data_IF_595460046210
#
_entry.id   IF_595460046210
#
_cell.length_a   1.000
_cell.length_b   1.000
_cell.length_c   1.000
_cell.angle_alpha   90.00
_cell.angle_beta   90.00
_cell.angle_gamma   90.00
#
_symmetry.space_group_name_H-M   'P 1'
#
loop_
_entity.id
_entity.type
_entity.pdbx_description
1 polymer ?
#
# COMPACT_ATOMS: atom_id res chain seq x y z
N UNK A 1 88.95 -14.80 -59.94
CA UNK A 1 89.74 -13.44 -58.88
C UNK A 1 88.82 -12.75 -58.30
N UNK A 2 89.36 -13.14 -56.74
CA UNK A 2 88.72 -12.92 -55.28
C UNK A 2 88.54 -11.15 -55.64
N UNK A 3 87.73 -10.95 -55.04
CA UNK A 3 88.21 -9.25 -53.99
C UNK A 3 86.92 -9.31 -53.06
N UNK A 4 87.47 -9.60 -52.02
CA UNK A 4 86.47 -9.21 -50.45
C UNK A 4 85.99 -8.14 -50.83
N UNK A 5 85.21 -8.01 -49.88
CA UNK A 5 85.18 -6.11 -49.32
C UNK A 5 84.24 -6.16 -47.90
N UNK A 6 84.92 -5.54 -46.84
CA UNK A 6 84.56 -5.44 -45.47
C UNK A 6 83.30 -4.87 -45.45
N UNK A 7 82.68 -5.46 -44.30
CA UNK A 7 81.32 -4.82 -44.03
C UNK A 7 81.72 -3.83 -42.32
N UNK A 8 81.90 -2.90 -42.33
CA UNK A 8 82.14 -2.14 -40.96
C UNK A 8 80.91 -2.59 -39.77
N UNK A 9 81.72 -2.19 -38.50
CA UNK A 9 81.06 -2.66 -37.03
C UNK A 9 79.83 -1.97 -37.17
N UNK A 10 78.73 -2.23 -36.78
CA UNK A 10 77.40 -1.35 -36.20
C UNK A 10 77.64 -1.05 -34.98
N UNK A 11 77.26 0.62 -34.60
CA UNK A 11 77.26 0.80 -33.02
C UNK A 11 76.14 0.20 -32.80
N UNK A 12 76.36 -0.36 -31.38
CA UNK A 12 75.57 -0.64 -30.43
C UNK A 12 74.93 0.79 -29.35
N UNK A 13 73.95 0.63 -29.79
CA UNK A 13 72.50 2.05 -28.79
C UNK A 13 72.55 1.23 -27.56
N UNK A 14 73.17 1.99 -26.15
CA UNK A 14 72.51 1.76 -25.12
C UNK A 14 71.34 2.24 -25.03
N UNK A 15 70.36 1.26 -24.86
CA UNK A 15 68.68 1.81 -24.26
C UNK A 15 69.26 1.96 -22.81
N UNK A 16 68.87 3.63 -22.78
CA UNK A 16 68.94 3.73 -21.16
C UNK A 16 67.72 3.27 -20.48
N UNK A 17 67.94 2.70 -19.30
CA UNK A 17 66.43 2.21 -18.73
C UNK A 17 66.32 3.38 -18.02
N UNK A 18 64.81 3.85 -18.20
CA UNK A 18 64.09 4.97 -17.29
C UNK A 18 62.99 4.34 -16.72
N UNK A 19 63.18 2.93 -16.52
CA UNK A 19 62.25 1.76 -15.76
C UNK A 19 61.94 1.92 -14.01
N UNK A 20 63.06 2.93 -13.75
CA UNK A 20 62.89 2.82 -11.87
C UNK A 20 62.03 3.63 -11.25
N UNK A 21 62.13 4.90 -11.56
CA UNK A 21 60.81 5.60 -10.87
C UNK A 21 59.48 5.16 -11.05
N UNK A 22 59.23 4.80 -12.27
CA UNK A 22 57.93 4.83 -12.60
C UNK A 22 57.61 3.23 -11.83
N UNK A 23 58.27 2.08 -11.38
CA UNK A 23 58.02 1.63 -10.37
C UNK A 23 57.83 1.77 -9.01
N UNK A 24 58.18 3.06 -8.70
CA UNK A 24 58.64 3.23 -6.68
C UNK A 24 57.03 3.93 -7.22
N UNK A 25 56.48 4.85 -7.82
CA UNK A 25 55.04 5.22 -8.08
C UNK A 25 54.04 3.71 -8.07
N UNK A 26 54.11 3.06 -8.52
CA UNK A 26 53.03 1.92 -8.89
C UNK A 26 53.16 1.13 -7.05
N UNK A 27 54.04 0.74 -6.50
CA UNK A 27 54.12 0.67 -5.34
C UNK A 27 53.78 1.13 -4.25
N UNK A 28 53.80 2.75 -4.35
CA UNK A 28 53.67 3.53 -3.67
C UNK A 28 51.61 3.64 -3.76
N UNK A 29 51.24 3.41 -4.92
CA UNK A 29 49.60 3.49 -4.87
C UNK A 29 48.71 2.32 -4.32
N UNK A 30 49.68 0.96 -4.78
CA UNK A 30 49.24 -0.09 -4.41
C UNK A 30 48.82 -0.44 -3.14
N UNK A 31 49.98 0.56 -2.54
CA UNK A 31 50.05 0.41 -0.87
C UNK A 31 49.09 1.40 -0.01
N UNK A 32 48.49 2.41 -0.40
CA UNK A 32 47.74 3.61 -0.43
C UNK A 32 46.39 2.71 -0.39
N UNK A 33 46.09 2.18 -1.44
CA UNK A 33 45.34 1.41 -1.88
C UNK A 33 44.75 0.05 -0.89
N UNK A 34 45.74 -0.61 -0.73
CA UNK A 34 45.68 -1.82 0.40
C UNK A 34 45.43 -1.23 2.27
N UNK A 35 45.73 0.03 2.08
CA UNK A 35 46.04 0.93 3.72
C UNK A 35 44.37 1.22 3.82
N UNK A 36 43.73 1.62 2.79
CA UNK A 36 42.61 2.21 2.76
C UNK A 36 41.24 1.38 2.54
N UNK A 37 41.68 0.15 2.15
CA UNK A 37 40.85 -0.98 2.02
C UNK A 37 40.56 -1.97 3.77
N UNK A 38 42.27 -1.95 4.41
CA UNK A 38 41.74 -2.13 5.77
C UNK A 38 41.23 -1.36 6.88
N UNK A 39 41.49 -0.21 6.41
CA UNK A 39 40.66 0.55 7.34
C UNK A 39 39.33 1.06 7.34
N UNK A 40 38.67 0.57 5.68
CA UNK A 40 37.24 0.63 5.84
C UNK A 40 36.68 -0.77 6.80
N UNK A 41 37.79 -1.78 6.20
CA UNK A 41 37.00 -3.36 7.14
C UNK A 41 37.30 -3.30 8.39
N UNK A 42 37.99 -2.41 8.74
CA UNK A 42 38.57 -2.24 10.66
C UNK A 42 37.52 -1.42 11.40
N UNK A 43 37.12 0.22 10.31
CA UNK A 43 36.00 0.54 10.19
C UNK A 43 34.41 0.78 10.54
N UNK A 44 34.46 -0.62 10.10
CA UNK A 44 32.88 -1.23 10.66
C UNK A 44 33.27 -2.13 12.07
N UNK A 45 33.56 -1.31 13.04
CA UNK A 45 33.54 -1.87 14.34
C UNK A 45 32.38 -3.11 14.22
N UNK A 46 32.15 -3.82 14.47
CA UNK A 46 30.58 -5.06 15.07
C UNK A 46 30.17 -3.98 16.14
N UNK A 47 29.35 -3.77 15.58
CA UNK A 47 28.48 -2.86 16.79
C UNK A 47 28.51 -4.38 17.67
N UNK A 48 28.43 -4.12 19.15
CA UNK A 48 28.43 -5.31 19.86
C UNK A 48 27.13 -5.55 19.89
N UNK A 49 26.09 -6.43 19.38
CA UNK A 49 24.87 -6.57 19.57
C UNK A 49 24.45 -5.78 20.44
N UNK A 50 23.39 -4.90 20.36
CA UNK A 50 23.13 -3.65 21.05
C UNK A 50 22.00 -5.27 21.89
N UNK A 51 22.02 -5.30 22.71
CA UNK A 51 21.35 -6.21 23.88
C UNK A 51 19.88 -5.60 23.90
N UNK A 52 19.23 -5.70 22.58
CA UNK A 52 17.55 -5.94 22.52
C UNK A 52 17.02 -5.52 23.88
N UNK A 53 17.20 -4.82 24.96
CA UNK A 53 16.37 -4.78 25.72
C UNK A 53 15.18 -4.49 25.43
N UNK A 54 14.44 -6.24 24.71
CA UNK A 54 13.69 -6.30 24.60
C UNK A 54 12.60 -6.23 26.15
N UNK A 55 12.06 -4.52 25.72
CA UNK A 55 11.02 -4.12 27.19
C UNK A 55 10.23 -5.05 26.79
N UNK A 56 9.82 -5.82 27.49
CA UNK A 56 8.85 -6.84 27.22
C UNK A 56 6.96 -6.24 26.81
N UNK A 57 6.99 -5.97 25.96
CA UNK A 57 5.71 -5.14 25.67
C UNK A 57 4.90 -5.92 26.38
N UNK A 58 4.25 -4.96 27.60
CA UNK A 58 3.39 -5.75 28.47
C UNK A 58 2.06 -6.44 27.60
N UNK A 59 2.40 -7.45 28.07
CA UNK A 59 1.43 -8.60 27.32
C UNK A 59 0.20 -7.91 27.51
N UNK A 60 -0.80 -7.56 26.40
CA UNK A 60 -1.83 -6.87 26.85
C UNK A 60 -2.76 -7.50 27.90
N UNK A 61 -2.84 -7.02 29.01
CA UNK A 61 -3.87 -7.73 30.11
C UNK A 61 -4.96 -7.60 29.09
N UNK A 62 -5.88 -9.09 28.91
CA UNK A 62 -6.74 -9.61 28.39
C UNK A 62 -7.77 -8.20 28.92
N UNK A 63 -7.92 -7.22 27.90
CA UNK A 63 -9.39 -6.20 28.52
C UNK A 63 -9.84 -6.83 28.39
N UNK A 64 -11.41 -6.55 28.89
CA UNK A 64 -12.42 -7.19 29.32
C UNK A 64 -13.44 -6.66 27.78
N UNK A 65 -13.77 -7.44 27.33
CA UNK A 65 -14.37 -7.65 25.57
C UNK A 65 -15.79 -6.39 25.58
N UNK A 66 -15.15 -5.52 25.77
CA UNK A 66 -16.10 -4.17 25.61
C UNK A 66 -16.22 -4.54 23.98
N UNK A 67 -15.74 -4.82 23.56
CA UNK A 67 -16.08 -5.13 21.67
C UNK A 67 -16.97 -5.77 21.45
N UNK A 68 -17.65 -7.07 22.39
CA UNK A 68 -18.74 -7.68 22.39
C UNK A 68 -20.05 -7.21 21.68
N UNK A 69 -20.46 -5.67 21.95
CA UNK A 69 -20.95 -5.53 21.34
C UNK A 69 -21.12 -4.88 19.50
N UNK A 70 -20.23 -4.07 19.60
CA UNK A 70 -19.78 -3.50 18.63
C UNK A 70 -20.44 -4.13 16.97
N UNK A 71 -20.82 -4.07 16.23
CA UNK A 71 -21.24 -3.88 15.09
C UNK A 71 -19.95 -3.11 13.95
N UNK A 72 -19.96 -4.25 12.58
CA UNK A 72 -18.82 -4.48 12.04
C UNK A 72 -19.70 -3.74 10.73
N UNK A 73 -19.10 -2.69 10.07
CA UNK A 73 -19.25 -2.18 8.77
C UNK A 73 -18.05 -2.17 7.84
N UNK A 74 -18.80 -3.39 6.22
CA UNK A 74 -18.23 -3.67 5.32
C UNK A 74 -18.14 -2.74 3.97
N UNK A 75 -17.47 -2.16 3.85
CA UNK A 75 -16.94 -1.69 2.47
C UNK A 75 -16.86 -2.91 0.94
N UNK A 76 -17.75 -3.34 0.52
CA UNK A 76 -16.67 -4.27 -0.61
C UNK A 76 -16.35 -3.98 -1.65
N UNK A 77 -16.92 -2.95 -2.35
CA UNK A 77 -16.12 -1.81 -2.99
C UNK A 77 -14.86 -1.93 -2.92
N UNK A 78 -14.31 -0.71 -2.17
CA UNK A 78 -13.46 -0.54 -1.65
C UNK A 78 -12.42 -1.80 -0.61
N UNK A 79 -13.02 -2.84 -0.36
CA UNK A 79 -12.31 -3.66 0.34
C UNK A 79 -11.87 -3.78 1.76
N UNK A 80 -12.55 -2.68 2.59
CA UNK A 80 -12.56 -2.55 3.92
C UNK A 80 -13.33 -2.54 4.73
N UNK A 81 -13.58 -3.37 6.20
CA UNK A 81 -14.13 -3.73 7.33
C UNK A 81 -13.67 -2.69 8.66
N UNK A 82 -14.34 -2.04 9.40
CA UNK A 82 -14.06 -1.27 10.94
C UNK A 82 -15.38 -1.89 11.50
N UNK A 83 -15.08 -1.81 12.61
CA UNK A 83 -16.03 -2.29 13.91
C UNK A 83 -15.83 -0.64 14.69
N UNK A 84 -17.51 -0.28 15.05
CA UNK A 84 -17.97 0.49 15.28
C UNK A 84 -19.01 0.00 16.99
N UNK A 85 -18.82 0.98 18.05
CA UNK A 85 -19.52 1.21 18.98
C UNK A 85 -21.03 1.37 18.59
N UNK A 86 -22.09 0.84 18.21
CA UNK A 86 -23.68 0.64 18.44
C UNK A 86 -24.05 0.90 19.41
N UNK A 87 -24.98 2.07 19.76
CA UNK A 87 -26.08 1.93 20.50
C UNK A 87 -27.60 0.87 20.08
N UNK A 88 -28.03 0.10 21.33
CA UNK A 88 -29.18 -0.68 20.45
C UNK A 88 -30.17 0.20 19.60
N UNK A 89 -30.42 1.53 20.50
CA UNK A 89 -31.42 2.30 19.68
C UNK A 89 -30.90 3.07 18.54
N UNK A 90 -29.48 2.96 17.40
CA UNK A 90 -29.55 3.63 16.43
C UNK A 90 -28.09 2.62 15.69
N UNK A 91 -29.06 1.26 15.25
CA UNK A 91 -28.22 0.28 15.02
C UNK A 91 -27.80 0.65 13.49
N UNK A 92 -28.15 2.03 13.09
CA UNK A 92 -27.66 1.93 11.57
C UNK A 92 -26.65 3.11 10.98
N UNK A 93 -25.76 2.36 9.98
CA UNK A 93 -24.37 3.44 9.33
C UNK A 93 -25.44 4.12 8.36
N UNK A 94 -25.33 5.37 8.32
CA UNK A 94 -25.57 6.47 7.00
C UNK A 94 -24.76 7.29 6.41
N UNK A 95 -24.90 7.23 4.68
CA UNK A 95 -24.42 8.32 3.65
C UNK A 95 -25.48 9.49 3.97
N UNK A 96 -24.03 10.56 4.32
CA UNK A 96 -25.01 12.16 4.17
C UNK A 96 -23.89 13.10 3.68
N UNK A 97 -24.99 13.71 2.75
CA UNK A 97 -24.37 15.23 2.25
C UNK A 97 -24.83 16.00 3.50
N UNK A 98 -23.79 17.19 3.89
CA UNK A 98 -24.05 18.01 5.07
C UNK A 98 -24.72 19.03 4.47
N UNK A 99 -26.65 18.71 3.89
CA UNK A 99 -27.76 19.23 3.92
C UNK A 99 -28.41 18.04 3.54
N UNK A 100 -28.68 16.63 3.42
CA UNK A 100 -28.97 16.01 2.48
C UNK A 100 -29.90 15.04 3.60
N UNK A 101 -30.51 14.16 3.18
CA UNK A 101 -31.72 12.60 3.90
C UNK A 101 -30.63 11.84 4.30
N UNK A 102 -30.46 10.94 5.10
CA UNK A 102 -29.38 10.34 5.84
C UNK A 102 -29.87 8.88 5.08
N UNK A 103 -29.17 8.16 4.09
CA UNK A 103 -29.62 6.93 3.44
C UNK A 103 -29.04 5.70 4.37
N UNK A 104 -29.33 4.91 4.36
CA UNK A 104 -28.41 3.56 4.36
C UNK A 104 -27.78 3.83 4.00
N UNK A 105 -26.05 2.84 4.46
CA UNK A 105 -25.18 2.32 3.66
C UNK A 105 -25.44 1.17 2.76
N UNK A 106 -25.05 0.46 2.00
CA UNK A 106 -24.80 -1.03 1.60
C UNK A 106 -23.68 -1.67 0.94
N UNK A 107 -22.58 -0.67 1.53
CA UNK A 107 -21.04 -1.28 1.46
C UNK A 107 -20.73 -0.96 0.15
N UNK A 108 -21.44 -0.45 -0.80
CA UNK A 108 -20.66 -0.07 -2.29
C UNK A 108 -20.15 1.73 -2.31
N UNK A 109 -20.14 2.12 -1.20
CA UNK A 109 -19.68 3.78 -1.26
C UNK A 109 -18.39 3.69 -1.34
N UNK A 110 -17.92 5.10 -2.14
CA UNK A 110 -16.24 4.95 -2.82
C UNK A 110 -16.06 6.23 -2.88
N UNK A 111 -16.95 7.55 -3.00
CA UNK A 111 -17.00 8.87 -3.00
C UNK A 111 -17.65 9.33 -2.37
N UNK A 112 -18.05 9.37 -0.61
CA UNK A 112 -18.61 10.25 0.36
C UNK A 112 -18.28 10.02 1.52
N UNK A 113 -19.27 10.73 2.28
CA UNK A 113 -19.06 10.41 3.62
C UNK A 113 -20.26 9.52 4.79
N UNK A 114 -19.60 8.89 5.27
CA UNK A 114 -20.00 7.27 6.18
C UNK A 114 -19.99 7.90 7.27
N UNK A 115 -21.55 8.59 7.93
CA UNK A 115 -21.48 8.58 9.22
C UNK A 115 -21.75 7.36 10.73
N UNK A 116 -21.26 7.23 11.69
CA UNK A 116 -21.20 6.24 12.86
C UNK A 116 -21.65 6.58 13.75
N UNK A 117 -23.08 6.29 14.24
CA UNK A 117 -23.49 6.98 15.52
C UNK A 117 -22.89 6.76 16.61
N UNK A 118 -23.21 7.99 17.56
CA UNK A 118 -22.27 7.64 19.23
C UNK A 118 -22.87 7.55 19.79
N UNK A 119 -22.21 6.62 21.08
CA UNK A 119 -22.37 6.15 22.39
C UNK A 119 -23.43 7.19 23.22
N UNK A 120 -23.52 8.60 23.16
CA UNK A 120 -24.06 9.52 23.67
C UNK A 120 -25.71 9.58 23.82
N UNK A 121 -26.42 10.02 24.41
CA UNK A 121 -27.72 10.24 25.08
C UNK A 121 -28.04 11.22 24.04
N UNK A 122 -27.31 11.90 23.54
CA UNK A 122 -28.13 12.65 22.24
C UNK A 122 -28.14 12.84 21.16
N UNK A 123 -27.73 10.44 20.95
CA UNK A 123 -27.52 10.67 19.42
C UNK A 123 -26.45 11.53 18.40
N UNK A 124 -25.82 11.44 19.27
CA UNK A 124 -24.54 12.54 18.29
C UNK A 124 -23.65 11.51 17.32
N UNK A 125 -23.11 12.16 16.15
CA UNK A 125 -22.39 10.82 16.21
C UNK A 125 -20.39 11.25 16.35
N UNK A 126 -20.68 9.62 16.34
CA UNK A 126 -19.19 9.70 17.49
C UNK A 126 -18.27 9.71 16.01
N UNK A 127 -18.24 9.63 14.89
CA UNK A 127 -17.14 10.21 13.92
C UNK A 127 -17.63 9.93 12.55
N UNK A 128 -17.19 10.44 11.76
CA UNK A 128 -17.43 10.36 10.01
C UNK A 128 -15.94 9.31 9.65
N UNK A 129 -16.24 9.10 8.69
CA UNK A 129 -15.51 8.54 7.30
C UNK A 129 -15.89 8.63 6.01
N UNK A 130 -15.20 10.03 6.18
CA UNK A 130 -14.64 10.33 4.22
C UNK A 130 -13.79 9.56 3.28
N UNK A 131 -14.39 9.11 2.45
CA UNK A 131 -13.60 8.12 1.34
C UNK A 131 -14.01 9.09 -0.08
N UNK A 132 -13.21 8.81 -0.57
CA UNK A 132 -12.66 9.11 -2.52
C UNK A 132 -11.39 8.95 -3.01
N UNK A 133 -11.75 8.28 -3.92
CA UNK A 133 -10.67 7.91 -4.90
C UNK A 133 -9.44 8.90 -4.74
N UNK A 134 -8.50 8.75 -4.51
CA UNK A 134 -6.85 9.47 -4.39
C UNK A 134 -5.45 8.74 -4.80
N UNK A 135 -4.83 9.30 -5.62
CA UNK A 135 -3.76 8.65 -6.32
C UNK A 135 -2.40 9.22 -5.65
N UNK A 136 -2.46 10.45 -4.66
CA UNK A 136 -1.30 11.47 -4.10
C UNK A 136 -0.54 10.12 -3.16
N UNK A 137 0.43 11.42 -2.48
CA UNK A 137 0.85 10.79 -1.69
C UNK A 137 -0.05 11.11 0.05
N UNK A 138 0.15 10.81 0.93
CA UNK A 138 -0.62 11.02 2.50
C UNK A 138 -0.14 12.65 2.57
N UNK A 139 0.70 12.92 2.49
CA UNK A 139 1.53 14.25 2.93
C UNK A 139 0.79 15.36 2.15
N UNK A 140 0.53 15.01 0.77
CA UNK A 140 -0.43 15.99 -0.06
C UNK A 140 -2.02 16.27 0.46
N UNK A 141 -2.16 14.94 1.10
CA UNK A 141 -3.64 15.28 1.24
C UNK A 141 -4.36 16.30 1.87
N UNK A 142 -3.92 17.16 2.97
CA UNK A 142 -4.60 18.57 3.79
C UNK A 142 -4.66 19.04 2.88
N UNK A 143 -3.81 19.43 1.91
CA UNK A 143 -4.24 20.52 0.77
C UNK A 143 -4.68 20.33 -0.54
N UNK A 144 -5.43 18.77 -0.62
CA UNK A 144 -5.97 18.38 -1.77
C UNK A 144 -7.30 19.23 -2.03
N UNK A 145 -7.08 19.45 -2.99
CA UNK A 145 -8.86 20.04 -3.57
C UNK A 145 -10.06 19.22 -2.93
N UNK A 146 -9.78 18.29 -3.55
CA UNK A 146 -11.10 17.20 -2.88
C UNK A 146 -11.68 17.46 -1.40
N UNK A 147 -10.38 17.50 -0.10
CA UNK A 147 -11.04 17.70 0.89
C UNK A 147 -11.84 19.50 1.04
N UNK A 148 -11.79 20.50 -0.09
CA UNK A 148 -12.65 21.21 -0.11
C UNK A 148 -13.82 21.51 -0.08
N UNK A 149 -14.12 20.00 -0.69
CA UNK A 149 -15.69 19.60 -1.56
C UNK A 149 -16.72 19.16 -0.64
N UNK A 150 -16.37 18.92 0.47
CA UNK A 150 -17.32 17.83 0.87
C UNK A 150 -17.91 17.69 2.11
N UNK A 151 -17.35 18.61 3.05
CA UNK A 151 -17.56 19.19 4.53
C UNK A 151 -18.07 20.72 4.66
N UNK A 152 -17.78 21.13 3.74
CA UNK A 152 -17.50 23.26 4.54
C UNK A 152 -18.27 23.54 3.31
N UNK A 153 -19.56 24.12 2.84
CA UNK A 153 -19.40 25.17 1.75
C UNK A 153 -19.54 26.43 3.02
N UNK A 154 -18.67 26.80 3.43
CA UNK A 154 -18.51 28.20 4.30
C UNK A 154 -17.28 28.61 4.91
N UNK A 155 -16.65 27.46 4.94
CA UNK A 155 -14.87 28.32 5.98
C UNK A 155 -14.04 28.08 4.97
N UNK A 156 -13.84 29.44 4.94
CA UNK A 156 -12.78 30.07 4.15
C UNK A 156 -10.98 29.50 4.48
N UNK A 157 -10.42 28.48 4.05
CA UNK A 157 -9.23 28.63 4.99
C UNK A 157 -8.23 28.73 4.61
N UNK A 158 -8.58 29.72 3.35
CA UNK A 158 -7.32 30.54 2.80
C UNK A 158 -6.66 31.55 3.84
N UNK A 159 -5.67 31.06 4.82
CA UNK A 159 -5.00 31.61 5.76
C UNK A 159 -4.57 31.20 6.85
N UNK A 160 -5.32 29.84 7.45
CA UNK A 160 -4.96 28.89 8.49
C UNK A 160 -3.87 28.67 8.61
N UNK A 161 -2.47 28.80 9.13
CA UNK A 161 -1.64 27.81 9.36
C UNK A 161 -1.50 26.68 9.48
N UNK A 162 -1.11 25.49 8.54
CA UNK A 162 -1.15 24.18 8.34
C UNK A 162 -1.42 23.58 10.03
N UNK A 163 -2.59 22.44 10.53
CA UNK A 163 -2.42 22.07 11.75
C UNK A 163 -1.60 21.63 12.01
N UNK A 164 -0.88 21.76 12.93
CA UNK A 164 0.86 20.95 13.54
C UNK A 164 0.22 19.19 13.21
N UNK A 165 1.19 18.72 12.70
CA UNK A 165 0.81 16.94 13.00
C UNK A 165 1.14 16.62 14.47
N UNK A 166 0.28 16.19 14.72
CA UNK A 166 -0.24 15.28 15.86
C UNK A 166 0.68 14.58 16.63
N UNK A 167 0.22 13.44 15.56
CA UNK A 167 0.95 11.53 15.99
C UNK A 167 0.54 11.15 14.10
N UNK A 168 1.95 10.21 13.83
CA UNK A 168 2.29 9.55 12.63
C UNK A 168 1.94 7.82 13.57
N UNK A 169 0.83 7.12 13.12
CA UNK A 169 0.70 5.91 13.40
C UNK A 169 0.16 5.27 11.87
N UNK A 170 1.05 3.56 12.13
CA UNK A 170 0.69 2.93 11.29
C UNK A 170 -0.68 1.85 11.56
N UNK A 171 -1.68 1.98 10.62
CA UNK A 171 -2.76 1.26 10.60
C UNK A 171 -2.73 0.24 9.94
N UNK A 172 -2.69 -1.70 9.88
CA UNK A 172 -2.46 -2.31 9.09
C UNK A 172 -1.40 -1.81 7.62
N UNK A 173 -0.02 -1.67 8.50
CA UNK A 173 0.85 -1.51 7.76
C UNK A 173 0.78 0.34 6.75
N UNK A 174 -0.11 0.72 6.73
CA UNK A 174 -0.28 1.94 6.25
C UNK A 174 -0.35 3.03 7.09
N UNK A 175 0.89 3.92 6.92
CA UNK A 175 0.87 5.29 7.40
C UNK A 175 -0.18 6.35 7.71
N UNK A 176 -0.49 6.65 8.80
CA UNK A 176 -1.56 7.15 9.16
C UNK A 176 -1.06 8.90 9.65
N UNK A 177 -1.87 10.31 9.70
CA UNK A 177 -1.03 11.11 10.48
C UNK A 177 -2.41 11.80 10.52
N UNK A 178 -2.17 12.10 12.00
CA UNK A 178 -3.12 12.80 12.80
C UNK A 178 -3.05 14.11 13.04
N UNK A 179 -4.27 14.79 12.87
CA UNK A 179 -4.15 16.48 13.25
C UNK A 179 -5.21 16.33 14.69
N UNK A 180 -5.18 17.68 15.38
CA UNK A 180 -5.60 17.97 16.70
C UNK A 180 -6.36 19.49 16.20
N UNK A 181 -7.58 19.86 15.79
CA UNK A 181 -8.12 20.65 15.30
C UNK A 181 -8.91 20.84 16.66
N UNK A 182 -8.50 22.19 17.26
CA UNK A 182 -9.21 22.81 18.30
C UNK A 182 -9.92 24.10 17.15
N UNK A 183 -11.72 24.08 17.86
CA UNK A 183 -12.37 24.94 16.42
C UNK A 183 -11.77 25.83 17.93
N UNK A 184 -11.50 27.21 17.36
CA UNK A 184 -11.80 28.38 17.63
C UNK A 184 -13.01 29.14 16.92
N UNK A 185 -13.81 28.11 17.95
CA UNK A 185 -15.53 28.99 17.41
C UNK A 185 -15.78 29.94 18.45
N UNK A 186 -15.22 31.32 17.97
CA UNK A 186 -16.02 32.85 18.54
C UNK A 186 -15.36 32.62 19.51
N UNK A 187 -14.55 33.99 20.40
CA UNK A 187 -13.43 34.26 21.61
C UNK A 187 -14.17 33.82 22.97
N UNK A 188 -15.06 33.06 22.79
CA UNK A 188 -16.00 32.94 24.04
C UNK A 188 -16.12 31.12 24.16
N UNK A 189 -15.78 30.52 23.49
CA UNK A 189 -16.12 29.14 23.73
C UNK A 189 -14.65 28.39 23.57
N UNK A 190 -14.31 28.06 24.92
CA UNK A 190 -12.81 27.04 24.97
C UNK A 190 -13.20 25.60 24.15
N UNK A 191 -12.59 25.89 22.81
CA UNK A 191 -12.95 24.67 21.46
C UNK A 191 -12.52 23.32 21.90
N UNK A 192 -13.90 22.23 21.69
CA UNK A 192 -13.70 20.86 21.78
C UNK A 192 -12.64 20.61 20.40
N UNK A 193 -11.48 19.98 20.73
CA UNK A 193 -10.72 18.99 20.62
C UNK A 193 -11.31 17.92 19.26
N UNK A 194 -11.50 18.44 18.19
CA UNK A 194 -11.40 17.79 17.12
C UNK A 194 -10.13 16.90 16.47
N UNK A 195 -10.52 15.34 16.23
CA UNK A 195 -9.24 14.52 16.05
C UNK A 195 -9.79 14.53 13.76
N UNK A 196 -8.83 14.65 13.38
CA UNK A 196 -8.67 14.16 12.00
C UNK A 196 -7.68 13.51 11.72
N UNK A 197 -7.69 12.07 11.30
CA UNK A 197 -6.85 11.21 11.02
C UNK A 197 -7.10 10.40 9.51
N UNK A 198 -6.00 11.00 8.60
CA UNK A 198 -5.72 10.85 7.07
C UNK A 198 -5.13 9.56 7.03
N UNK A 199 -5.46 8.50 5.86
CA UNK A 199 -4.93 7.58 5.64
C UNK A 199 -5.29 7.29 4.04
N UNK A 200 -4.26 6.69 3.07
CA UNK A 200 -3.98 6.78 1.82
C UNK A 200 -3.78 5.00 1.86
N UNK A 201 -4.69 4.62 1.05
CA UNK A 201 -4.44 2.76 0.68
C UNK A 201 -5.37 2.58 -0.51
N UNK A 202 -5.37 1.88 -1.41
CA UNK A 202 -6.12 1.16 -2.22
C UNK A 202 -6.37 2.28 -3.17
N UNK A 203 -5.35 3.45 -3.62
CA UNK A 203 -5.97 4.27 -4.26
C UNK A 203 -6.90 5.39 -3.57
N UNK A 204 -7.58 5.34 -2.33
CA UNK A 204 -8.22 5.89 -1.77
C UNK A 204 -7.75 6.79 -1.02
N UNK A 205 -8.24 7.95 -0.98
CA UNK A 205 -8.11 8.81 0.58
C UNK A 205 -9.24 8.25 1.64
N UNK A 206 -8.74 7.97 2.72
CA UNK A 206 -9.64 7.94 3.59
C UNK A 206 -9.23 8.93 5.65
N UNK A 207 -10.32 9.85 5.30
CA UNK A 207 -10.30 10.57 6.42
C UNK A 207 -11.16 10.77 7.61
N UNK A 208 -10.64 10.27 8.68
CA UNK A 208 -11.18 10.00 9.90
C UNK A 208 -11.83 11.72 10.61
N UNK A 209 -13.31 11.71 10.47
CA UNK A 209 -13.40 13.00 11.31
C UNK A 209 -14.30 12.76 12.83
N UNK A 210 -13.51 13.18 13.79
CA UNK A 210 -13.62 12.20 15.01
C UNK A 210 -14.24 13.27 15.57
N UNK A 211 -15.29 13.47 16.50
CA UNK A 211 -16.10 14.04 17.47
C UNK A 211 -14.93 13.86 18.85
N UNK A 212 -15.17 15.10 19.39
CA UNK A 212 -14.58 15.58 20.74
C UNK A 212 -14.46 15.01 21.88
N UNK A 213 -16.43 13.99 22.18
CA UNK A 213 -16.99 13.02 22.88
C UNK A 213 -15.80 11.82 22.93
N UNK A 214 -15.29 11.64 21.73
CA UNK A 214 -14.14 10.20 22.09
C UNK A 214 -12.95 10.04 22.61
N UNK A 215 -12.61 9.45 23.35
CA UNK A 215 -11.23 10.08 24.15
C UNK A 215 -10.19 9.04 22.95
N UNK A 216 -8.64 9.18 23.16
CA UNK A 216 -8.02 8.63 22.11
C UNK A 216 -7.70 7.04 22.40
N UNK A 217 -8.33 6.75 23.67
CA UNK A 217 -8.27 5.49 23.93
C UNK A 217 -9.65 4.55 23.02
N UNK A 218 -10.19 5.32 22.76
CA UNK A 218 -11.52 5.08 22.19
C UNK A 218 -11.57 5.10 20.51
N UNK A 219 -10.59 5.83 20.00
CA UNK A 219 -9.95 6.11 18.71
C UNK A 219 -9.13 5.07 18.35
N UNK A 220 -8.00 4.86 18.87
CA UNK A 220 -6.86 3.81 19.17
C UNK A 220 -8.03 2.39 18.95
N UNK A 221 -8.46 2.03 19.97
CA UNK A 221 -9.82 0.84 19.88
C UNK A 221 -10.30 0.86 18.21
N UNK A 222 -11.06 1.90 18.06
CA UNK A 222 -11.68 2.04 16.57
C UNK A 222 -10.51 1.40 15.48
N UNK A 223 -9.72 2.43 15.71
CA UNK A 223 -9.14 2.44 14.56
C UNK A 223 -7.80 0.60 14.36
N UNK A 224 -8.04 0.24 15.64
CA UNK A 224 -7.11 -0.81 15.79
C UNK A 224 -8.65 -2.35 14.83
N UNK A 225 -9.40 -1.85 15.08
CA UNK A 225 -10.50 -3.17 14.30
C UNK A 225 -10.69 -2.89 12.70
N UNK A 226 -9.99 -1.42 12.21
CA UNK A 226 -9.86 -1.02 11.03
C UNK A 226 -8.90 -1.93 10.46
N UNK A 227 -9.58 -2.88 9.00
CA UNK A 227 -8.65 -3.39 8.19
C UNK A 227 -9.24 -3.40 6.70
N UNK A 228 -8.43 -3.70 6.29
CA UNK A 228 -8.13 -3.49 4.28
C UNK A 228 -8.83 -4.90 4.22
N UNK A 229 -10.05 -5.44 3.23
CA UNK A 229 -9.97 -6.72 3.23
C UNK A 229 -10.02 -6.77 1.82
N UNK A 230 -9.23 -7.77 1.42
CA UNK A 230 -9.05 -7.61 -0.39
C UNK A 230 -10.47 -8.65 -0.68
N UNK A 231 -10.30 -7.34 -1.93
CA UNK A 231 -11.62 -7.74 -2.92
C UNK A 231 -11.23 -9.05 -3.64
N UNK A 232 -12.58 -9.72 -3.93
CA UNK A 232 -12.60 -10.76 -4.68
C UNK A 232 -11.69 -10.79 -5.83
N UNK A 233 -11.60 -9.99 -6.15
CA UNK A 233 -10.54 -9.70 -7.69
C UNK A 233 -9.41 -9.89 -7.07
N UNK A 234 -8.85 -9.03 -6.02
CA UNK A 234 -7.62 -8.96 -5.14
C UNK A 234 -7.13 -10.44 -5.17
N UNK A 235 -7.90 -10.64 -4.23
CA UNK A 235 -7.67 -12.31 -3.73
C UNK A 235 -7.49 -13.09 -5.21
N UNK A 236 -8.56 -13.04 -6.22
CA UNK A 236 -7.95 -13.90 -7.33
C UNK A 236 -6.39 -13.26 -8.12
N UNK A 237 -6.16 -12.16 -8.20
CA UNK A 237 -5.16 -11.75 -8.74
C UNK A 237 -3.74 -11.95 -8.54
N UNK A 238 -4.08 -11.99 -6.85
CA UNK A 238 -2.79 -12.62 -5.74
C UNK A 238 -2.73 -14.16 -6.31
N UNK A 239 -3.67 -15.00 -6.25
CA UNK A 239 -3.59 -16.09 -5.97
C UNK A 239 -3.13 -16.64 -7.79
N UNK A 240 -3.54 -16.16 -8.46
CA UNK A 240 -3.53 -16.28 -10.10
C UNK A 240 -1.93 -15.81 -10.33
N UNK A 241 -1.49 -14.70 -9.44
CA UNK A 241 0.13 -13.96 -10.11
C UNK A 241 1.20 -15.26 -9.68
N UNK A 242 0.76 -16.00 -8.52
CA UNK A 242 1.58 -17.27 -7.88
C UNK A 242 1.84 -17.91 -8.94
N UNK A 243 0.88 -18.59 -10.11
CA UNK A 243 0.62 -19.28 -11.10
C UNK A 243 1.61 -18.95 -12.37
N UNK A 244 1.75 -17.85 -12.06
CA UNK A 244 2.06 -17.03 -13.72
C UNK A 244 3.32 -16.46 -13.26
N UNK A 245 4.29 -17.82 -14.37
CA UNK A 245 5.57 -17.48 -14.42
C UNK A 245 6.23 -16.62 -15.15
N UNK A 246 5.20 -15.39 -15.26
CA UNK A 246 6.01 -14.16 -16.20
C UNK A 246 5.42 -12.96 -15.27
N UNK A 247 4.74 -13.51 -14.01
CA UNK A 247 4.29 -12.56 -12.85
C UNK A 247 5.64 -11.41 -12.35
N UNK A 248 6.74 -11.55 -12.74
CA UNK A 248 7.75 -10.92 -11.46
C UNK A 248 8.39 -10.24 -12.78
N UNK A 249 7.92 -10.16 -14.14
CA UNK A 249 8.38 -9.55 -15.04
C UNK A 249 8.20 -7.80 -14.86
N UNK A 250 9.13 -6.37 -14.86
CA UNK A 250 8.62 -5.01 -15.12
C UNK A 250 7.44 -4.58 -15.71
N UNK A 251 6.85 -4.65 -15.41
CA UNK A 251 5.31 -4.02 -16.42
C UNK A 251 4.21 -4.82 -16.68
N UNK A 252 4.46 -6.11 -16.21
CA UNK A 252 3.46 -6.95 -16.08
C UNK A 252 2.46 -6.68 -15.51
N UNK A 253 1.24 -6.76 -16.24
CA UNK A 253 -0.43 -6.45 -15.46
C UNK A 253 -1.06 -7.68 -15.17
N UNK A 254 -2.23 -7.77 -14.17
CA UNK A 254 -3.06 -8.70 -14.63
C UNK A 254 -4.24 -8.17 -13.79
N UNK A 255 -5.30 -8.41 -14.96
CA UNK A 255 -6.47 -7.86 -15.07
C UNK A 255 -8.11 -8.77 -14.85
N UNK A 256 -8.94 -9.07 -13.57
CA UNK A 256 -9.57 -10.13 -13.63
C UNK A 256 -11.11 -9.39 -14.82
N UNK A 257 -11.43 -9.45 -15.79
CA UNK A 257 -12.50 -9.34 -16.60
C UNK A 257 -13.40 -9.49 -16.04
N UNK A 258 -14.44 -10.67 -15.63
CA UNK A 258 -15.40 -11.39 -14.85
C UNK A 258 -15.11 -12.49 -13.98
N UNK A 259 -15.94 -12.07 -12.79
CA UNK A 259 -16.17 -13.47 -12.07
C UNK A 259 -17.71 -13.53 -11.72
N UNK A 260 -17.68 -14.95 -11.78
CA UNK A 260 -19.38 -15.40 -11.56
C UNK A 260 -19.35 -16.73 -11.07
N UNK A 261 -19.68 -16.21 -9.60
CA UNK A 261 -19.69 -17.52 -8.46
C UNK A 261 -18.16 -18.17 -7.85
N UNK A 262 -17.64 -19.31 -8.58
CA UNK A 262 -16.42 -20.00 -8.05
C UNK A 262 -15.67 -19.84 -9.53
N UNK A 263 -15.78 -18.95 -10.39
CA UNK A 263 -15.17 -18.97 -11.78
C UNK A 263 -14.63 -17.40 -12.11
N UNK A 264 -13.39 -17.57 -12.95
CA UNK A 264 -13.08 -16.10 -13.15
C UNK A 264 -11.91 -16.22 -14.34
N UNK A 265 -12.01 -15.45 -15.16
CA UNK A 265 -11.41 -15.18 -16.01
C UNK A 265 -10.98 -13.85 -16.25
N UNK A 266 -9.94 -13.70 -17.10
CA UNK A 266 -9.05 -12.11 -17.09
C UNK A 266 -8.09 -12.19 -18.09
N UNK A 267 -7.21 -11.08 -18.03
CA UNK A 267 -5.89 -10.87 -18.83
C UNK A 267 -5.03 -10.25 -18.30
N UNK A 268 -3.04 -11.01 -18.73
CA UNK A 268 -2.40 -10.83 -18.00
C UNK A 268 -1.36 -10.54 -19.09
N UNK A 269 -0.39 -9.90 -18.70
CA UNK A 269 0.90 -9.52 -19.85
C UNK A 269 1.60 -8.00 -19.57
N UNK A 270 2.81 -7.83 -20.86
CA UNK A 270 2.60 -6.64 -20.88
C UNK A 270 2.74 -6.29 -22.07
N UNK A 271 1.75 -4.98 -21.74
CA UNK A 271 0.74 -4.15 -22.90
C UNK A 271 1.96 -3.72 -24.03
N UNK A 272 2.28 -4.05 -25.33
CA UNK A 272 0.92 -4.31 -25.84
C UNK A 272 0.41 -5.68 -26.03
N UNK A 273 1.77 -6.61 -25.33
CA UNK A 273 1.22 -8.35 -25.29
C UNK A 273 0.56 -8.64 -24.35
N UNK A 274 -0.19 -10.18 -24.68
CA UNK A 274 -0.57 -10.61 -23.51
C UNK A 274 -1.82 -11.52 -23.73
N UNK A 275 -1.99 -12.25 -22.60
CA UNK A 275 -2.58 -13.87 -22.89
C UNK A 275 -3.87 -13.93 -21.79
N UNK A 276 -5.23 -14.33 -22.44
CA UNK A 276 -5.83 -14.80 -21.61
C UNK A 276 -5.59 -16.12 -19.84
N UNK A 277 -6.22 -15.93 -18.89
CA UNK A 277 -6.57 -16.83 -17.88
C UNK A 277 -7.60 -16.87 -16.99
N UNK A 278 -7.73 -18.30 -17.09
CA UNK A 278 -8.96 -18.83 -16.43
C UNK A 278 -8.48 -19.16 -14.96
N UNK A 279 -10.11 -19.03 -13.99
CA UNK A 279 -9.45 -19.77 -12.59
C UNK A 279 -10.99 -20.27 -11.76
N UNK A 280 -10.50 -21.57 -10.94
CA UNK A 280 -11.62 -21.88 -10.30
C UNK A 280 -11.59 -22.01 -8.71
N UNK A 281 -12.22 -21.53 -8.23
CA UNK A 281 -12.41 -21.61 -6.85
C UNK A 281 -12.68 -23.09 -6.09
N UNK A 282 -11.68 -23.53 -5.47
CA UNK A 282 -11.53 -24.93 -4.96
C UNK A 282 -10.96 -24.88 -3.24
N UNK A 283 -11.64 -24.94 -2.22
CA UNK A 283 -12.17 -25.41 -0.95
C UNK A 283 -11.49 -23.92 -0.97
N UNK A 284 -12.37 -23.19 -1.18
CA UNK A 284 -11.99 -21.79 -0.87
C UNK A 284 -10.66 -20.88 -1.38
N UNK A 285 -9.84 -21.47 -2.12
CA UNK A 285 -8.78 -20.86 -2.59
C UNK A 285 -9.05 -20.88 -4.05
N UNK A 286 -8.48 -20.02 -4.65
CA UNK A 286 -8.57 -19.61 -6.18
C UNK A 286 -7.03 -20.81 -6.72
N UNK A 287 -7.68 -20.49 -7.90
CA UNK A 287 -6.60 -22.14 -8.79
C UNK A 287 -6.43 -21.55 -9.94
N UNK A 288 -5.98 -21.13 -10.88
CA UNK A 288 -5.41 -21.29 -12.17
C UNK A 288 -5.89 -22.46 -12.98
N UNK A 289 -6.62 -22.64 -14.03
CA UNK A 289 -6.98 -23.32 -14.52
C UNK A 289 -6.67 -23.93 -15.79
N UNK A 290 -6.13 -22.59 -16.50
CA UNK A 290 -5.59 -22.47 -17.82
C UNK A 290 -5.20 -21.00 -17.89
N UNK A 291 -4.01 -20.95 -18.77
CA UNK A 291 -3.76 -19.24 -19.62
C UNK A 291 -3.30 -19.72 -20.75
N UNK A 292 -3.09 -18.50 -21.74
CA UNK A 292 -2.95 -18.87 -23.29
C UNK A 292 -3.23 -17.59 -24.00
N UNK A 293 -2.54 -17.90 -25.08
CA UNK A 293 -3.23 -16.51 -26.34
C UNK A 293 -4.03 -17.29 -27.16
N UNK A 294 -4.58 -18.50 -27.29
CA UNK A 294 -5.57 -18.83 -28.18
C UNK A 294 -6.25 -19.39 -27.21
N UNK A 295 -7.64 -20.33 -27.94
CA UNK A 295 -8.74 -20.29 -26.97
C UNK A 295 -8.51 -21.58 -26.03
N UNK A 296 -9.53 -21.12 -24.83
CA UNK A 296 -9.06 -22.72 -24.05
C UNK A 296 -9.35 -23.77 -24.44
N UNK A 297 -8.68 -25.39 -24.26
CA UNK A 297 -9.69 -26.57 -24.87
C UNK A 297 -10.52 -26.63 -24.69
N UNK A 298 -11.85 -27.24 -24.62
CA UNK A 298 -12.86 -28.05 -24.31
C UNK A 298 -12.63 -28.81 -23.30
N UNK A 299 -11.98 -29.62 -23.13
CA UNK A 299 -11.14 -30.68 -22.22
C UNK A 299 -10.70 -29.97 -20.51
N UNK A 300 -10.35 -28.70 -20.76
CA UNK A 300 -10.69 -28.54 -19.39
C UNK A 300 -11.34 -27.58 -18.96
N UNK A 301 -12.25 -26.63 -19.82
CA UNK A 301 -13.31 -25.63 -19.49
C UNK A 301 -14.24 -27.05 -18.79
N UNK A 302 -14.58 -28.29 -19.50
CA UNK A 302 -15.43 -29.68 -18.81
C UNK A 302 -15.11 -30.18 -17.98
N UNK A 303 -13.90 -29.77 -17.82
CA UNK A 303 -13.44 -30.89 -16.63
C UNK A 303 -13.45 -29.56 -14.99
N UNK A 304 -13.52 -28.67 -15.28
CA UNK A 304 -13.99 -27.59 -14.32
C UNK A 304 -15.47 -27.32 -14.38
N UNK A 305 -16.35 -27.73 -15.08
CA UNK A 305 -17.29 -27.30 -15.30
C UNK A 305 -17.71 -25.69 -15.00
N UNK A 306 -16.84 -25.18 -16.27
CA UNK A 306 -16.89 -23.43 -16.28
C UNK A 306 -18.32 -22.99 -17.40
N UNK A 307 -18.50 -22.30 -16.19
CA UNK A 307 -19.98 -21.76 -17.27
C UNK A 307 -20.16 -20.79 -18.65
N UNK A 308 -21.09 -21.07 -19.64
CA UNK A 308 -20.86 -20.47 -21.19
C UNK A 308 -20.65 -19.00 -20.79
N UNK A 309 -21.18 -18.14 -19.58
CA UNK A 309 -21.15 -16.74 -19.28
C UNK A 309 -19.11 -16.55 -18.95
N UNK A 310 -18.25 -17.79 -19.18
CA UNK A 310 -16.75 -17.08 -18.30
C UNK A 310 -16.28 -17.35 -19.56
N UNK A 311 -16.59 -18.04 -20.86
CA UNK A 311 -15.80 -18.10 -21.64
C UNK A 311 -16.62 -17.89 -23.11
N UNK A 312 -15.60 -17.35 -23.93
CA UNK A 312 -16.70 -16.92 -25.30
C UNK A 312 -16.87 -18.40 -26.40
N UNK A 313 -15.34 -19.01 -26.24
CA UNK A 313 -15.49 -20.12 -27.40
C UNK A 313 -14.31 -21.14 -26.21
N UNK A 314 -14.41 -22.18 -26.78
CA UNK A 314 -13.39 -23.49 -26.23
C UNK A 314 -12.94 -24.79 -27.99
N UNK A 315 -12.34 -24.68 -28.00
CA UNK A 315 -11.50 -25.88 -28.86
C UNK A 315 -10.47 -27.11 -28.53
N UNK A 316 -10.23 -28.57 -28.70
CA UNK A 316 -9.61 -28.99 -28.25
C UNK A 316 -8.24 -29.31 -29.81
N UNK A 317 -8.98 -28.28 -30.83
CA UNK A 317 -8.33 -28.70 -32.14
C UNK A 317 -6.99 -28.06 -32.27
N UNK A 318 -6.22 -27.56 -30.99
CA UNK A 318 -5.09 -26.69 -31.39
C UNK A 318 -3.51 -27.49 -31.41
#
# INVERSE_FOLDING_TARGET
MDKLNQQAPVPQTQEKSHGSKLMLFIFGAVTILIGLGAYMLGANKAQAPVANNVTSRPSPVPTIDEASNWKTYVNKKIGFEIKYPSPDRLPYVTVGDAGGQSKNVDGTEDNTVIQFPGLGPKYELAFSLELFPYNGILEDLPESPAQMRLFYSGIDYSGLDKPPVYKKVAINDYETIWFNRTETEDKRKIGEVTYEIYLVAKNHAFIFHINSELSENDIDQILSTFKFTNTEEQIIMESVSKDLVSADRPGFQIEVKKVLGNYAYGIAGVPPGGFVWYAVKQNNQWKKIWDGQNIPPCSIINTYNVPKEIYKDCSDNY
#
